data_IF_466232078725
#
_entry.id   IF_466232078725
#
_cell.length_a   1.000
_cell.length_b   1.000
_cell.length_c   1.000
_cell.angle_alpha   90.00
_cell.angle_beta   90.00
_cell.angle_gamma   90.00
#
_symmetry.space_group_name_H-M   'P 1'
#
loop_
_entity.id
_entity.type
_entity.pdbx_description
1 polymer ?
#
# COMPACT_ATOMS: atom_id res chain seq x y z
N UNK A 1 32.35 18.29 18.47
CA UNK A 1 32.19 17.46 17.76
C UNK A 1 30.27 17.54 17.43
N UNK A 2 30.05 18.36 16.39
CA UNK A 2 28.44 18.20 15.67
C UNK A 2 28.69 16.54 15.25
N UNK A 3 27.77 15.33 16.14
CA UNK A 3 27.36 14.37 15.66
C UNK A 3 26.36 14.74 14.51
N UNK A 4 26.74 14.00 13.27
CA UNK A 4 26.09 14.40 12.62
C UNK A 4 24.68 13.73 13.02
N UNK A 5 23.69 13.80 13.06
CA UNK A 5 22.81 13.77 13.14
C UNK A 5 21.99 13.20 11.78
N UNK A 6 21.57 11.50 11.37
CA UNK A 6 21.16 11.27 10.20
C UNK A 6 19.96 12.12 10.25
N UNK A 7 20.01 13.16 9.03
CA UNK A 7 18.36 13.85 9.11
C UNK A 7 18.08 13.22 8.45
N UNK A 8 17.03 12.33 8.53
CA UNK A 8 16.09 11.91 7.57
C UNK A 8 14.86 12.77 7.75
N UNK A 9 14.27 12.80 6.59
CA UNK A 9 13.22 13.55 6.32
C UNK A 9 11.68 12.97 6.90
N UNK A 10 10.89 13.52 7.84
CA UNK A 10 9.88 12.73 8.49
C UNK A 10 8.74 12.54 7.54
N UNK A 11 8.65 12.50 6.17
CA UNK A 11 7.72 12.11 5.24
C UNK A 11 8.55 10.27 4.41
N UNK A 12 9.65 11.17 4.22
CA UNK A 12 10.33 9.46 3.76
C UNK A 12 10.80 8.67 4.49
N UNK A 13 10.98 8.72 5.84
CA UNK A 13 11.02 7.75 7.22
C UNK A 13 9.67 6.98 7.39
N UNK A 14 8.19 8.33 7.28
CA UNK A 14 7.49 7.58 7.35
C UNK A 14 7.16 6.30 6.14
N UNK A 15 6.99 7.02 4.75
CA UNK A 15 6.79 5.86 3.81
C UNK A 15 7.74 4.79 3.74
N UNK A 16 9.17 4.97 4.30
CA UNK A 16 9.71 3.59 4.20
C UNK A 16 9.32 2.75 5.57
N UNK A 17 8.78 3.02 6.57
CA UNK A 17 7.73 2.20 7.14
C UNK A 17 6.92 1.80 7.32
N UNK A 18 5.95 2.81 6.23
CA UNK A 18 4.69 1.65 5.80
C UNK A 18 4.62 0.86 4.77
N UNK A 19 5.80 1.08 4.20
CA UNK A 19 6.61 0.07 2.80
C UNK A 19 6.96 -0.68 3.59
N UNK A 20 7.94 -1.04 4.91
CA UNK A 20 8.12 -2.59 5.12
C UNK A 20 7.14 -3.14 6.23
N UNK A 21 6.07 -2.29 6.43
CA UNK A 21 4.76 -2.92 7.38
C UNK A 21 3.86 -4.16 6.48
N UNK A 22 4.02 -4.26 5.35
CA UNK A 22 3.68 -5.21 4.78
C UNK A 22 3.84 -6.65 4.77
N UNK A 23 4.76 -7.43 5.62
CA UNK A 23 5.28 -8.74 5.67
C UNK A 23 4.15 -9.66 5.75
N UNK A 24 3.88 -10.41 4.67
CA UNK A 24 3.19 -11.37 4.08
C UNK A 24 2.93 -11.51 2.66
N UNK A 25 2.22 -12.67 1.99
CA UNK A 25 1.62 -13.12 0.74
C UNK A 25 1.28 -11.93 -0.14
N UNK A 26 1.09 -10.53 0.67
CA UNK A 26 1.02 -9.77 -0.40
C UNK A 26 1.54 -8.40 -0.21
N UNK A 27 2.90 -8.08 -1.05
CA UNK A 27 3.83 -7.10 -0.36
C UNK A 27 3.16 -6.11 -1.79
N UNK A 28 2.69 -4.55 -1.50
CA UNK A 28 2.71 -3.66 -2.47
C UNK A 28 2.65 -2.15 -1.74
N UNK A 29 3.00 -0.88 -2.27
CA UNK A 29 2.20 -0.23 -2.69
C UNK A 29 0.89 0.14 -2.47
N UNK A 30 0.38 1.37 -2.23
CA UNK A 30 -1.39 1.61 -2.32
C UNK A 30 -1.52 0.97 -3.95
N UNK A 31 -1.10 1.78 -5.02
CA UNK A 31 -1.14 2.00 -6.08
C UNK A 31 -1.31 0.52 -6.68
N UNK A 32 -0.10 -0.83 -6.56
CA UNK A 32 0.44 -1.95 -7.10
C UNK A 32 -1.09 -2.60 -6.17
N UNK A 33 -1.64 -2.76 -5.16
CA UNK A 33 -2.47 -3.19 -4.77
C UNK A 33 -4.09 -2.99 -5.29
N UNK A 34 -4.20 -1.20 -5.59
CA UNK A 34 -5.74 -1.18 -6.26
C UNK A 34 -5.34 -1.72 -7.37
N UNK A 35 -4.46 -1.26 -8.30
CA UNK A 35 -4.37 -1.90 -9.66
C UNK A 35 -4.86 -3.44 -9.70
N UNK A 36 -4.07 -4.46 -8.76
CA UNK A 36 -4.21 -5.99 -8.60
C UNK A 36 -5.64 -6.25 -8.51
N UNK A 37 -6.70 -5.18 -7.49
CA UNK A 37 -7.53 -5.53 -7.79
C UNK A 37 -8.53 -4.63 -8.48
N UNK A 38 -8.12 -3.94 -9.25
CA UNK A 38 -8.92 -3.92 -10.81
C UNK A 38 -9.04 -5.06 -11.67
N UNK A 39 -7.71 -5.31 -11.67
CA UNK A 39 -7.46 -6.63 -12.71
C UNK A 39 -8.13 -7.97 -12.24
N UNK A 40 -8.33 -8.17 -10.64
CA UNK A 40 -9.40 -9.60 -10.21
C UNK A 40 -10.47 -8.88 -10.65
N UNK A 41 -11.07 -7.89 -10.26
CA UNK A 41 -12.32 -7.33 -10.47
C UNK A 41 -13.18 -7.67 -12.07
N UNK A 42 -11.78 -7.03 -12.81
CA UNK A 42 -12.56 -7.56 -14.15
C UNK A 42 -12.20 -8.83 -14.83
N UNK A 43 -11.38 -9.50 -14.00
CA UNK A 43 -11.12 -10.85 -14.53
C UNK A 43 -12.85 -11.69 -13.91
N UNK A 44 -13.38 -11.47 -12.53
CA UNK A 44 -14.53 -11.97 -11.77
C UNK A 44 -15.56 -11.10 -13.46
N UNK A 45 -15.51 -10.41 -13.81
CA UNK A 45 -16.82 -9.98 -14.74
C UNK A 45 -16.64 -10.58 -16.03
N UNK A 46 -15.43 -10.70 -16.37
CA UNK A 46 -15.11 -11.78 -17.80
C UNK A 46 -15.65 -13.32 -17.53
N UNK A 47 -15.40 -13.72 -16.22
CA UNK A 47 -15.93 -14.80 -16.29
C UNK A 47 -17.54 -15.12 -16.17
N UNK A 48 -17.78 -14.38 -15.28
CA UNK A 48 -19.55 -13.91 -15.15
C UNK A 48 -19.70 -13.89 -16.51
N UNK A 49 -19.60 -13.15 -17.40
CA UNK A 49 -20.12 -12.83 -18.93
C UNK A 49 -19.82 -14.79 -19.85
N UNK A 50 -18.69 -14.80 -18.85
CA UNK A 50 -18.41 -16.29 -19.81
C UNK A 50 -19.56 -17.38 -19.29
N UNK A 51 -20.08 -17.42 -17.88
CA UNK A 51 -20.43 -18.79 -17.49
C UNK A 51 -19.38 -19.34 -17.02
N UNK A 52 -18.57 -19.22 -16.07
CA UNK A 52 -17.07 -19.51 -15.54
C UNK A 52 -17.69 -19.18 -13.79
N UNK A 53 -17.33 -19.99 -13.21
CA UNK A 53 -17.02 -20.09 -11.82
C UNK A 53 -15.85 -18.87 -11.66
N UNK A 54 -16.27 -17.90 -10.21
CA UNK A 54 -15.31 -17.04 -10.01
C UNK A 54 -15.40 -16.40 -8.25
N UNK A 55 -15.66 -17.32 -8.04
CA UNK A 55 -15.33 -17.31 -6.53
C UNK A 55 -13.81 -17.45 -6.01
N UNK A 56 -12.70 -18.25 -6.85
CA UNK A 56 -11.41 -17.14 -5.95
C UNK A 56 -10.95 -16.35 -6.61
N UNK A 57 -11.46 -15.74 -7.82
CA UNK A 57 -11.08 -14.38 -8.22
C UNK A 57 -12.35 -12.81 -7.44
N UNK A 58 -12.90 -13.35 -7.57
CA UNK A 58 -13.76 -12.68 -6.01
C UNK A 58 -12.88 -12.30 -4.79
N UNK A 59 -12.86 -13.74 -3.94
CA UNK A 59 -11.83 -13.74 -2.93
C UNK A 59 -10.41 -12.80 -2.73
N UNK A 60 -9.50 -13.11 -3.98
CA UNK A 60 -8.67 -12.24 -4.50
C UNK A 60 -9.14 -11.15 -4.71
N UNK A 61 -10.09 -10.43 -5.09
CA UNK A 61 -10.47 -9.16 -5.17
C UNK A 61 -10.62 -8.28 -4.24
N UNK A 62 -11.60 -8.90 -2.88
CA UNK A 62 -12.26 -8.63 -2.32
C UNK A 62 -10.44 -8.18 -0.66
N UNK A 63 -9.79 -9.17 -1.21
CA UNK A 63 -8.50 -9.26 -0.14
C UNK A 63 -7.43 -7.67 -0.65
N UNK A 64 -7.39 -7.64 -2.12
CA UNK A 64 -6.54 -6.44 -2.89
C UNK A 64 -7.09 -5.33 -2.75
N UNK A 65 -8.87 -5.43 -2.51
CA UNK A 65 -9.91 -3.63 -2.17
C UNK A 65 -9.18 -3.21 -0.66
N UNK A 66 -9.59 -4.64 0.59
CA UNK A 66 -8.92 -4.15 1.75
C UNK A 66 -8.01 -3.53 1.85
N UNK A 67 -7.15 -4.79 1.09
CA UNK A 67 -5.11 -4.11 1.26
C UNK A 67 -4.93 -2.72 0.73
N UNK A 68 -5.77 -2.86 -0.86
CA UNK A 68 -5.53 -0.95 -1.33
C UNK A 68 -5.82 -0.28 -0.47
N UNK A 69 -7.16 -0.30 0.01
CA UNK A 69 -7.94 1.20 1.04
C UNK A 69 -6.93 1.02 2.34
N UNK A 70 -6.55 0.10 3.34
CA UNK A 70 -5.28 0.36 4.14
C UNK A 70 -4.22 0.80 3.66
N UNK A 71 -3.29 0.61 2.70
CA UNK A 71 -2.38 1.01 2.57
C UNK A 71 -2.12 2.77 2.01
N UNK A 72 -3.44 2.54 1.11
CA UNK A 72 -4.14 4.29 0.66
C UNK A 72 -4.35 4.95 1.76
N UNK A 73 -4.97 4.54 3.35
CA UNK A 73 -5.20 5.35 4.43
C UNK A 73 -3.90 5.57 5.29
N UNK A 74 -2.66 4.50 5.17
CA UNK A 74 -0.94 5.07 5.55
C UNK A 74 -0.50 5.76 5.10
N UNK A 75 -0.29 5.67 3.59
CA UNK A 75 0.49 6.28 2.80
C UNK A 75 -0.22 8.07 2.76
N UNK A 76 -1.68 8.14 3.26
CA UNK A 76 -2.23 9.91 3.13
C UNK A 76 -1.86 10.24 4.44
N UNK A 77 -0.94 9.12 5.77
CA UNK A 77 -0.73 9.63 6.82
C UNK A 77 0.45 10.36 6.67
N UNK A 78 1.29 9.75 5.96
CA UNK A 78 2.70 10.42 5.21
C UNK A 78 2.67 11.45 4.41
N UNK A 79 1.77 11.81 3.39
CA UNK A 79 1.86 12.72 2.99
C UNK A 79 1.34 14.17 3.82
N UNK A 80 0.49 14.29 4.60
CA UNK A 80 0.08 14.96 5.75
C UNK A 80 1.70 15.24 6.73
N UNK A 81 2.94 14.71 6.76
CA UNK A 81 3.89 14.84 6.99
C UNK A 81 4.72 15.96 6.32
N UNK A 82 5.34 16.49 6.80
CA UNK A 82 6.19 18.05 6.88
C UNK A 82 7.80 17.18 6.01
N UNK A 83 8.14 17.97 4.92
CA UNK A 83 9.29 17.53 4.56
C UNK A 83 10.54 18.41 5.25
N UNK A 84 10.54 19.66 6.21
CA UNK A 84 11.08 20.46 6.59
C UNK A 84 11.47 20.16 8.13
N UNK A 85 10.93 18.83 8.68
CA UNK A 85 11.19 18.89 10.16
C UNK A 85 11.70 17.76 9.91
N UNK A 86 13.29 17.85 10.03
CA UNK A 86 14.16 16.50 10.79
C UNK A 86 13.31 15.77 11.98
N UNK A 87 13.66 14.36 11.52
CA UNK A 87 13.24 13.46 12.71
C UNK A 87 14.46 13.58 13.69
N UNK A 88 13.98 14.29 14.83
CA UNK A 88 15.41 14.52 16.09
C UNK A 88 15.09 12.52 16.80
N UNK A 89 16.12 11.61 16.24
CA UNK A 89 16.37 10.41 17.38
C UNK A 89 15.46 9.65 17.12
N UNK A 90 15.84 8.24 17.33
CA UNK A 90 16.78 7.52 18.02
C UNK A 90 17.44 6.21 17.55
#
# INVERSE_FOLDING_TARGET
MLSFANCTDQKDFCRQTVEGKGGGFFEGDAESLCASYLVFDQTVRINIESGRPSSFARFLSDQYLLLCLYKTIEERKCEKKSEYIPHFGY
#
